data_IF_901380978594
#
_entry.id   IF_901380978594
#
_cell.length_a   1.000
_cell.length_b   1.000
_cell.length_c   1.000
_cell.angle_alpha   90.00
_cell.angle_beta   90.00
_cell.angle_gamma   90.00
#
_symmetry.space_group_name_H-M   'P 1'
#
loop_
_entity.id
_entity.type
_entity.pdbx_description
1 polymer ?
#
# COMPACT_ATOMS: atom_id res chain seq x y z
N UNK A 1 -17.60 18.02 11.84
CA UNK A 1 -16.67 18.12 11.90
C UNK A 1 -16.16 16.74 12.51
N UNK A 2 -16.69 15.62 13.27
CA UNK A 2 -16.34 14.16 14.13
C UNK A 2 -15.65 13.15 12.98
N UNK A 3 -16.44 13.45 11.84
CA UNK A 3 -16.80 12.68 10.44
C UNK A 3 -14.87 12.13 9.78
N UNK A 4 -14.53 13.64 9.71
CA UNK A 4 -13.20 14.35 8.90
C UNK A 4 -12.26 13.64 9.79
N UNK A 5 -12.26 13.51 11.31
CA UNK A 5 -10.55 13.25 12.32
C UNK A 5 -10.72 11.81 12.63
N UNK A 6 -12.13 10.84 12.32
CA UNK A 6 -11.91 9.81 12.17
C UNK A 6 -11.24 9.20 11.23
N UNK A 7 -11.74 9.65 9.91
CA UNK A 7 -11.35 9.37 8.60
C UNK A 7 -9.37 9.41 8.78
N UNK A 8 -8.97 10.15 8.98
CA UNK A 8 -7.57 10.17 9.39
C UNK A 8 -7.13 9.48 10.51
N UNK A 9 -7.83 8.98 11.24
CA UNK A 9 -7.45 8.16 12.29
C UNK A 9 -7.14 6.64 11.52
N UNK A 10 -8.23 6.27 11.25
CA UNK A 10 -8.31 5.32 10.37
C UNK A 10 -7.35 4.86 9.77
N UNK A 11 -7.25 5.75 8.69
CA UNK A 11 -5.84 5.59 7.39
C UNK A 11 -4.97 5.26 8.32
N UNK A 12 -4.38 6.34 9.01
CA UNK A 12 -3.34 6.16 9.89
C UNK A 12 -3.49 4.65 10.59
N UNK A 13 -4.00 4.12 11.23
CA UNK A 13 -4.04 2.67 11.36
C UNK A 13 -3.69 1.80 10.73
N UNK A 14 -4.72 1.93 9.11
CA UNK A 14 -4.31 1.19 8.08
C UNK A 14 -2.52 1.07 7.44
N UNK A 15 -2.25 2.54 7.44
CA UNK A 15 -1.31 2.27 7.28
C UNK A 15 0.24 1.04 8.31
N UNK A 16 -0.13 1.87 10.04
CA UNK A 16 0.46 1.01 10.56
C UNK A 16 0.28 -0.84 10.43
N UNK A 17 -0.79 -1.29 9.90
CA UNK A 17 -0.76 -2.54 9.79
C UNK A 17 0.05 -3.12 8.26
N UNK A 18 0.31 -1.98 7.14
CA UNK A 18 0.94 -2.33 6.28
C UNK A 18 2.10 -2.18 6.19
N UNK A 19 2.97 -1.11 7.71
CA UNK A 19 4.15 -1.24 7.88
C UNK A 19 4.75 -2.11 8.54
N UNK A 20 4.26 -3.59 8.69
CA UNK A 20 4.54 -5.00 9.10
C UNK A 20 5.20 -5.22 8.13
N UNK A 21 4.80 -5.11 6.70
CA UNK A 21 5.39 -5.64 5.53
C UNK A 21 6.64 -6.31 5.30
N UNK A 22 7.53 -5.33 5.60
CA UNK A 22 8.90 -5.55 5.62
C UNK A 22 9.38 -6.17 6.65
N UNK A 23 8.95 -6.27 7.92
CA UNK A 23 9.50 -6.69 9.31
C UNK A 23 8.87 -8.09 8.11
N UNK A 24 7.91 -8.83 7.95
CA UNK A 24 6.88 -10.04 7.74
C UNK A 24 8.89 -10.78 6.78
N UNK A 25 8.80 -9.74 5.46
CA UNK A 25 9.58 -10.31 4.51
C UNK A 25 10.95 -11.05 4.77
N UNK A 26 11.37 -10.11 5.80
CA UNK A 26 12.80 -10.43 6.29
C UNK A 26 12.83 -11.23 6.75
N UNK A 27 11.52 -12.13 7.47
CA UNK A 27 11.67 -13.54 8.20
C UNK A 27 10.90 -14.41 7.07
N UNK A 28 11.15 -14.19 5.87
CA UNK A 28 10.94 -15.45 5.06
C UNK A 28 12.36 -15.93 4.84
N UNK A 29 12.41 -16.87 4.52
CA UNK A 29 13.62 -17.70 4.42
C UNK A 29 13.66 -17.62 2.83
N UNK A 30 15.13 -17.16 2.06
CA UNK A 30 15.22 -17.35 0.85
C UNK A 30 14.26 -16.44 -0.13
N UNK A 31 13.81 -15.66 0.46
CA UNK A 31 12.64 -14.35 -0.06
C UNK A 31 12.29 -13.97 -1.50
N UNK A 32 14.09 -13.82 -1.81
CA UNK A 32 14.11 -13.69 -3.49
C UNK A 32 14.22 -14.53 -4.22
N UNK A 33 14.16 -16.30 -3.57
CA UNK A 33 13.85 -17.24 -4.57
C UNK A 33 12.56 -17.62 -4.53
N UNK A 34 11.88 -17.12 -4.00
CA UNK A 34 10.39 -17.71 -3.63
C UNK A 34 9.51 -16.56 -3.90
N UNK A 35 9.79 -15.68 -4.27
CA UNK A 35 8.24 -14.72 -4.16
C UNK A 35 6.88 -14.50 -4.60
N UNK A 36 6.82 -16.02 -6.10
CA UNK A 36 6.13 -15.81 -6.19
C UNK A 36 4.86 -17.13 -5.58
N UNK A 37 5.51 -17.91 -5.01
CA UNK A 37 4.89 -18.52 -3.62
C UNK A 37 4.51 -17.98 -2.84
N UNK A 38 5.31 -16.95 -2.19
CA UNK A 38 4.64 -16.19 -1.28
C UNK A 38 3.35 -15.06 -1.97
N UNK A 39 3.33 -14.52 -2.97
CA UNK A 39 2.40 -13.77 -3.45
C UNK A 39 1.58 -15.18 -3.41
N UNK A 40 1.65 -16.11 -3.70
CA UNK A 40 0.09 -17.27 -3.93
C UNK A 40 -0.04 -17.14 -2.89
N UNK A 41 0.16 -17.30 -1.89
CA UNK A 41 -0.21 -17.59 -0.32
C UNK A 41 -0.92 -16.24 0.18
N UNK A 42 0.27 -15.20 -0.17
CA UNK A 42 -0.22 -13.87 0.42
C UNK A 42 -1.54 -13.76 -0.58
N UNK A 43 -1.66 -13.92 -1.78
CA UNK A 43 -3.24 -12.87 -2.48
C UNK A 43 -3.84 -13.93 -1.92
N UNK A 44 -4.00 -15.74 -2.19
CA UNK A 44 -5.13 -16.13 -1.59
C UNK A 44 -5.85 -15.88 -0.47
N UNK A 45 -4.71 -15.41 1.03
CA UNK A 45 -5.09 -14.98 2.29
C UNK A 45 -6.33 -13.64 1.93
N UNK A 46 -5.85 -12.86 1.40
CA UNK A 46 -6.60 -11.08 0.86
C UNK A 46 -7.83 -11.81 0.31
N UNK A 47 -7.78 -12.72 -0.31
CA UNK A 47 -8.78 -13.02 -1.01
C UNK A 47 -9.94 -13.78 -0.41
N UNK A 48 -9.39 -14.84 0.47
CA UNK A 48 -10.32 -15.58 1.47
C UNK A 48 -10.95 -14.58 2.64
N UNK A 49 -9.94 -13.82 3.20
CA UNK A 49 -10.23 -13.33 4.11
C UNK A 49 -11.43 -11.97 3.87
N UNK A 50 -11.23 -11.62 2.60
CA UNK A 50 -12.68 -10.44 2.40
C UNK A 50 -13.78 -10.96 2.06
N UNK A 51 -13.73 -12.10 1.34
CA UNK A 51 -14.89 -12.83 0.91
C UNK A 51 -15.35 -13.40 2.22
N UNK A 52 -14.83 -13.80 3.36
CA UNK A 52 -15.54 -14.35 4.78
C UNK A 52 -15.77 -13.00 5.09
N UNK A 53 -15.35 -11.20 5.29
CA UNK A 53 -15.81 -10.67 5.72
C UNK A 53 -16.98 -10.11 5.18
N UNK A 54 -16.88 -10.17 3.76
CA UNK A 54 -18.14 -10.18 3.08
C UNK A 54 -19.37 -10.57 3.00
N UNK A 55 -18.85 -12.32 3.11
CA UNK A 55 -20.12 -13.01 3.80
C UNK A 55 -21.01 -12.94 4.98
N UNK A 56 -20.25 -12.78 5.82
CA UNK A 56 -19.99 -12.73 7.01
C UNK A 56 -21.12 -11.00 7.48
N UNK A 57 -20.73 -9.96 6.81
CA UNK A 57 -21.47 -8.75 7.22
C UNK A 57 -22.98 -8.73 5.82
N UNK A 58 -22.95 -9.64 4.82
CA UNK A 58 -24.06 -9.35 3.67
C UNK A 58 -24.68 -10.91 3.37
N UNK A 59 -24.10 -11.56 4.02
CA UNK A 59 -24.64 -13.62 3.77
C UNK A 59 -24.23 -13.67 2.39
N UNK A 60 -25.41 -14.48 1.55
CA UNK A 60 -25.21 -15.01 0.41
C UNK A 60 -25.27 -13.62 -0.99
N UNK A 61 -26.08 -12.95 -0.44
CA UNK A 61 -25.90 -11.31 -1.35
C UNK A 61 -24.31 -10.41 -1.65
N UNK A 62 -23.34 -10.81 -1.35
CA UNK A 62 -22.31 -10.43 -1.24
C UNK A 62 -21.75 -10.85 -2.94
N UNK A 63 -22.00 -12.20 -3.19
CA UNK A 63 -22.03 -12.65 -4.57
C UNK A 63 -22.48 -11.41 -5.58
N UNK A 64 -23.49 -10.78 -5.63
CA UNK A 64 -23.95 -9.64 -6.48
C UNK A 64 -23.30 -8.64 -6.48
N UNK A 65 -22.03 -8.09 -5.62
CA UNK A 65 -21.13 -6.98 -5.47
C UNK A 65 -19.98 -7.59 -7.19
N UNK A 66 -20.00 -8.82 -7.35
CA UNK A 66 -19.16 -8.79 -7.99
C UNK A 66 -19.56 -8.98 -9.78
N UNK A 67 -20.52 -9.01 -9.56
CA UNK A 67 -21.30 -8.48 -10.62
C UNK A 67 -21.65 -7.16 -11.04
N UNK A 68 -21.85 -6.13 -10.21
CA UNK A 68 -21.86 -4.90 -9.82
C UNK A 68 -20.41 -4.15 -9.75
N UNK A 69 -19.23 -5.00 -10.22
CA UNK A 69 -18.15 -4.53 -9.91
C UNK A 69 -17.53 -2.96 -10.81
N UNK A 70 -17.84 -3.59 -12.39
CA UNK A 70 -17.85 -2.68 -12.93
C UNK A 70 -16.58 -2.42 -13.64
N UNK A 71 -16.40 -1.56 -14.83
CA UNK A 71 -14.83 -1.04 -15.03
C UNK A 71 -14.03 -0.28 -14.20
N UNK A 72 -14.68 0.48 -13.29
CA UNK A 72 -13.91 1.30 -12.23
C UNK A 72 -13.10 0.19 -11.29
N UNK A 73 -14.32 -1.19 -10.71
CA UNK A 73 -13.48 -1.82 -9.79
C UNK A 73 -12.65 -2.93 -10.21
N UNK A 74 -12.61 -3.07 -11.60
CA UNK A 74 -12.01 -4.06 -12.03
C UNK A 74 -10.42 -3.37 -12.74
N UNK A 75 -10.41 -2.02 -13.12
CA UNK A 75 -9.14 -1.53 -12.81
C UNK A 75 -8.68 -1.41 -11.65
N UNK A 76 -9.42 -0.85 -10.84
CA UNK A 76 -8.91 -0.69 -9.06
C UNK A 76 -8.29 -1.92 -8.62
N UNK A 77 -8.89 -3.09 -9.19
CA UNK A 77 -8.39 -4.76 -8.61
C UNK A 77 -7.33 -5.11 -8.92
N UNK A 78 -7.15 -4.98 -10.62
CA UNK A 78 -5.71 -5.11 -11.08
C UNK A 78 -4.63 -4.17 -10.57
N UNK A 79 -5.30 -2.89 -10.97
CA UNK A 79 -3.77 -1.58 -10.23
C UNK A 79 -3.24 -2.45 -8.90
N UNK A 80 -4.31 -2.92 -7.74
CA UNK A 80 -3.73 -2.86 -6.59
C UNK A 80 -3.44 -4.54 -6.82
N UNK A 81 -3.97 -5.52 -7.53
CA UNK A 81 -2.85 -6.66 -7.85
C UNK A 81 -1.52 -6.14 -8.05
N UNK A 82 -1.55 -5.40 -9.25
CA UNK A 82 0.11 -4.86 -9.92
C UNK A 82 0.71 -4.54 -8.42
N UNK A 83 0.31 -3.67 -8.10
CA UNK A 83 0.71 -2.84 -6.90
C UNK A 83 1.42 -4.26 -6.02
N UNK A 84 0.60 -4.85 -5.39
CA UNK A 84 0.80 -6.00 -4.11
C UNK A 84 2.01 -7.38 -4.74
N UNK A 85 1.88 -7.32 -6.06
CA UNK A 85 3.21 -7.97 -6.78
C UNK A 85 4.53 -6.81 -6.62
N UNK A 86 4.27 -5.77 -7.27
CA UNK A 86 5.41 -5.23 -7.63
C UNK A 86 5.79 -4.60 -6.30
N UNK A 87 5.83 -4.25 -5.62
CA UNK A 87 5.90 -4.65 -4.04
C UNK A 87 6.69 -5.42 -3.14
N UNK A 88 6.57 -7.00 -3.23
CA UNK A 88 6.45 -8.05 -3.14
C UNK A 88 8.41 -8.38 -4.07
N UNK A 89 8.58 -8.03 -5.27
CA UNK A 89 9.20 -8.06 -5.95
C UNK A 89 10.53 -7.02 -6.09
N UNK A 90 10.09 -5.42 -5.06
CA UNK A 90 10.95 -4.80 -4.80
C UNK A 90 11.64 -5.09 -3.47
N UNK A 91 10.53 -5.54 -2.88
CA UNK A 91 11.27 -5.94 -1.38
C UNK A 91 12.48 -6.98 -1.12
N UNK A 92 11.94 -8.11 -1.94
CA UNK A 92 13.39 -9.13 -1.96
C UNK A 92 14.54 -8.73 -2.65
N UNK A 93 14.46 -8.01 -3.78
CA UNK A 93 15.75 -7.83 -4.68
C UNK A 93 16.59 -6.48 -3.71
N UNK A 94 15.91 -5.51 -2.83
CA UNK A 94 16.29 -4.27 -2.75
C UNK A 94 16.03 -4.15 -1.07
N UNK A 95 16.68 -2.92 -0.09
CA UNK A 95 16.25 -2.71 0.92
C UNK A 95 14.99 -2.36 1.49
N UNK A 96 14.79 -2.81 2.77
CA UNK A 96 13.47 -1.90 2.98
C UNK A 96 13.04 -0.80 2.97
N UNK A 97 14.27 0.22 3.10
CA UNK A 97 14.67 1.68 2.83
C UNK A 97 14.54 2.10 1.42
N UNK A 98 15.00 1.63 0.71
CA UNK A 98 15.19 1.79 -0.81
C UNK A 98 13.37 1.72 -1.25
N UNK A 99 12.67 0.79 -1.26
CA UNK A 99 11.40 -0.19 -1.36
C UNK A 99 10.31 1.13 -0.56
N UNK A 100 10.65 0.93 0.65
CA UNK A 100 9.55 2.08 1.40
C UNK A 100 9.81 3.56 0.93
N UNK A 101 10.79 3.91 0.42
CA UNK A 101 10.75 5.60 -0.69
C UNK A 101 10.74 5.83 -1.97
N UNK A 102 10.84 4.41 -2.42
CA UNK A 102 9.65 4.15 -3.78
C UNK A 102 8.54 4.21 -3.60
N UNK A 103 7.87 3.64 -2.46
CA UNK A 103 6.52 4.12 -1.96
C UNK A 103 6.07 5.16 -1.81
N UNK A 104 7.32 5.77 -0.84
CA UNK A 104 6.42 7.38 -0.39
C UNK A 104 6.32 8.36 -1.64
N UNK A 105 6.47 7.78 -2.77
CA UNK A 105 5.95 8.27 -4.19
C UNK A 105 4.84 8.72 -4.53
N UNK A 106 3.83 7.63 -3.61
CA UNK A 106 2.67 7.68 -4.03
C UNK A 106 2.19 8.90 -3.68
N UNK A 107 1.57 9.75 -3.08
CA UNK A 107 1.01 10.85 -3.27
C UNK A 107 0.83 11.91 -4.28
N UNK A 108 2.49 11.95 -4.91
CA UNK A 108 2.83 12.48 -6.06
C UNK A 108 2.15 11.86 -7.68
N UNK A 109 1.91 10.70 -7.43
CA UNK A 109 1.63 9.95 -8.73
C UNK A 109 0.16 9.94 -8.05
N UNK A 110 -0.79 9.56 -7.09
CA UNK A 110 -2.13 9.94 -6.89
C UNK A 110 -3.13 11.11 -6.93
N UNK A 111 -1.90 12.58 -7.07
CA UNK A 111 -2.33 13.83 -6.91
C UNK A 111 -2.48 14.40 -8.98
N UNK A 112 -1.63 13.46 -9.42
CA UNK A 112 -1.81 13.81 -10.93
C UNK A 112 -2.73 12.74 -11.71
N UNK A 113 -2.93 11.33 -11.03
CA UNK A 113 -4.17 10.56 -11.57
C UNK A 113 -5.56 11.28 -10.93
N UNK A 114 -5.87 11.51 -9.51
CA UNK A 114 -6.95 12.66 -8.77
C UNK A 114 -7.06 13.79 -10.09
N UNK A 115 -6.20 14.46 -10.00
CA UNK A 115 -6.33 15.56 -11.08
C UNK A 115 -6.96 15.40 -12.23
N UNK A 116 -6.21 14.15 -13.13
CA UNK A 116 -6.27 13.86 -14.17
C UNK A 116 -7.85 13.12 -14.24
N UNK A 117 -8.29 11.91 -13.63
CA UNK A 117 -9.44 11.23 -14.02
C UNK A 117 -10.64 11.66 -13.21
N UNK A 118 -10.54 12.10 -11.74
CA UNK A 118 -11.33 12.87 -10.90
C UNK A 118 -12.07 14.47 -10.45
N UNK A 119 -10.73 14.97 -11.57
CA UNK A 119 -10.47 16.53 -11.71
C UNK A 119 -10.65 16.74 -10.38
N UNK A 120 -9.90 16.33 -9.35
CA UNK A 120 -9.54 16.77 -8.03
C UNK A 120 -8.63 17.54 -8.31
N UNK A 121 -8.90 18.76 -7.63
CA UNK A 121 -8.03 20.24 -7.18
C UNK A 121 -6.83 19.90 -5.76
N UNK A 122 -6.02 19.68 -5.69
CA UNK A 122 -5.23 19.89 -4.72
C UNK A 122 -4.99 21.39 -4.06
N UNK A 123 -5.43 21.00 -2.65
CA UNK A 123 -5.25 22.21 -1.85
C UNK A 123 -4.05 22.77 -1.59
N UNK A 124 -3.66 24.06 -1.16
CA UNK A 124 -2.50 24.85 -1.04
C UNK A 124 -1.75 24.01 0.18
N UNK A 125 -2.64 23.54 1.15
CA UNK A 125 -2.01 22.70 2.48
C UNK A 125 -1.75 21.48 1.69
N UNK A 126 -2.29 20.66 1.19
CA UNK A 126 -1.75 19.02 0.44
C UNK A 126 -0.67 19.46 -0.11
N UNK A 127 -0.61 20.71 -1.18
CA UNK A 127 1.09 20.76 -1.99
C UNK A 127 1.87 20.98 -1.15
N UNK A 128 1.79 22.15 0.07
CA UNK A 128 2.79 22.30 0.64
C UNK A 128 3.49 20.80 1.57
N UNK A 129 2.54 20.22 2.08
CA UNK A 129 2.96 18.83 2.54
C UNK A 129 3.70 17.84 1.59
N UNK A 130 2.87 17.69 0.37
CA UNK A 130 4.05 17.03 -0.42
C UNK A 130 4.88 17.40 -0.85
N UNK A 131 5.38 18.54 -1.35
CA UNK A 131 7.02 19.23 -1.50
C UNK A 131 7.72 18.94 0.29
N UNK A 132 6.86 19.23 1.34
CA UNK A 132 7.86 18.64 2.37
C UNK A 132 8.28 17.15 2.39
N UNK A 133 7.19 16.67 1.86
CA UNK A 133 7.72 14.79 1.87
C UNK A 133 8.33 14.66 0.84
N UNK A 134 8.26 15.65 -0.48
CA UNK A 134 9.30 15.33 -1.40
C UNK A 134 10.70 15.50 -1.19
N UNK A 135 11.14 16.50 -0.41
CA UNK A 135 12.07 17.13 0.34
C UNK A 135 12.76 16.05 1.23
N UNK A 136 12.16 15.34 2.00
CA UNK A 136 12.34 14.23 2.57
C UNK A 136 12.98 13.19 2.06
N UNK A 137 12.01 12.00 1.11
CA UNK A 137 12.34 11.29 -0.42
C UNK A 137 13.71 11.55 -1.24
N UNK A 138 14.15 12.96 -0.93
CA UNK A 138 15.37 13.03 -1.88
C UNK A 138 16.42 12.79 -0.88
N UNK A 139 16.07 13.44 0.37
CA UNK A 139 17.22 13.49 1.57
C UNK A 139 17.42 11.74 1.67
N UNK A 140 16.59 10.95 2.10
CA UNK A 140 16.65 9.26 1.76
C UNK A 140 17.36 9.00 0.57
N UNK A 141 17.48 9.52 -0.70
CA UNK A 141 17.55 8.84 -1.76
C UNK A 141 19.28 9.18 -1.88
N UNK A 142 20.21 10.04 -0.88
CA UNK A 142 21.47 10.30 -1.59
C UNK A 142 21.82 9.38 -0.61
N UNK A 143 21.54 8.52 -0.05
CA UNK A 143 22.11 7.33 0.93
C UNK A 143 22.07 6.10 0.22
N UNK A 144 22.08 5.90 -1.02
CA UNK A 144 21.63 4.38 -1.28
C UNK A 144 22.57 4.20 -2.34
N UNK A 145 23.55 3.91 -1.66
CA UNK A 145 25.00 3.67 -2.08
C UNK A 145 25.06 2.40 -2.91
N UNK A 146 24.02 2.30 -4.03
CA UNK A 146 24.32 1.22 -4.96
C UNK A 146 23.68 -0.38 -4.52
N UNK A 147 23.17 -0.07 -3.29
CA UNK A 147 22.01 -1.26 -2.98
C UNK A 147 20.86 -1.76 -3.40
N UNK A 148 20.24 -0.63 -4.41
CA UNK A 148 19.02 -1.02 -4.75
C UNK A 148 19.54 -1.37 -6.53
N UNK A 149 19.05 -2.79 -6.66
CA UNK A 149 18.79 -2.95 -8.10
C UNK A 149 17.98 -1.97 -8.68
N UNK A 150 18.26 -1.76 -10.23
CA UNK A 150 17.29 -1.10 -10.92
C UNK A 150 15.56 -2.11 -11.26
N UNK A 151 16.10 -3.64 -11.45
CA UNK A 151 14.42 -3.82 -10.73
C UNK A 151 13.73 -3.79 -9.79
N UNK A 152 14.60 -3.86 -8.82
CA UNK A 152 13.91 -2.95 -7.54
C UNK A 152 13.47 -2.08 -7.55
N UNK A 153 14.29 -0.62 -8.15
CA UNK A 153 13.24 -0.02 -8.20
C UNK A 153 12.16 0.38 -8.88
N UNK A 154 12.07 -0.20 -9.81
CA UNK A 154 10.91 0.18 -10.82
C UNK A 154 9.87 -0.84 -10.62
N UNK A 155 10.13 -1.89 -9.54
CA UNK A 155 8.69 -2.42 -9.16
C UNK A 155 8.38 -1.82 -7.97
N UNK A 156 9.01 -1.13 -7.11
CA UNK A 156 8.76 0.24 -6.16
C UNK A 156 8.08 0.80 -6.44
N UNK A 157 8.50 2.00 -7.48
CA UNK A 157 7.40 2.81 -8.43
C UNK A 157 6.29 2.20 -9.02
N UNK A 158 6.11 0.80 -9.56
CA UNK A 158 5.27 0.20 -10.06
C UNK A 158 4.21 -0.21 -8.97
N UNK A 159 5.01 -0.11 -7.97
CA UNK A 159 3.79 -0.99 -7.28
C UNK A 159 3.26 0.85 -6.28
N UNK A 160 4.01 2.13 -6.39
CA UNK A 160 3.34 3.26 -6.17
C UNK A 160 2.24 3.48 -7.12
N UNK A 161 2.07 3.41 -7.92
CA UNK A 161 1.24 3.74 -9.48
C UNK A 161 0.01 3.02 -9.49
N UNK A 162 0.30 1.87 -9.18
CA UNK A 162 -0.99 0.33 -9.12
C UNK A 162 -1.59 0.55 -7.55
N UNK A 163 -1.02 1.42 -6.37
CA UNK A 163 -1.76 1.70 -5.73
C UNK A 163 -2.19 3.19 -5.59
N UNK A 164 -1.83 3.99 -6.27
CA UNK A 164 -2.60 5.30 -6.64
C UNK A 164 -4.04 5.42 -7.68
N UNK A 165 -3.29 4.30 -8.42
CA UNK A 165 -4.63 3.92 -9.26
C UNK A 165 -5.89 2.88 -8.67
N UNK A 166 -5.22 2.23 -7.71
CA UNK A 166 -6.72 1.55 -7.06
C UNK A 166 -7.63 2.75 -6.56
N UNK A 167 -6.50 3.48 -5.66
CA UNK A 167 -7.03 4.72 -5.25
C UNK A 167 -8.09 5.48 -5.76
N UNK A 168 -7.76 5.96 -6.57
CA UNK A 168 -8.35 6.76 -7.63
C UNK A 168 -9.51 5.94 -7.94
N UNK A 169 -9.69 4.60 -8.52
CA UNK A 169 -10.75 3.96 -9.22
C UNK A 169 -11.66 3.80 -7.81
N UNK A 170 -11.35 3.39 -6.66
CA UNK A 170 -12.47 3.50 -5.62
C UNK A 170 -13.53 4.84 -5.20
N UNK A 171 -12.99 5.77 -5.82
CA UNK A 171 -13.64 6.99 -6.00
C UNK A 171 -13.90 7.54 -7.04
N UNK A 172 -13.83 6.94 -8.41
CA UNK A 172 -14.12 7.43 -9.92
C UNK A 172 -15.45 7.19 -10.04
N UNK A 173 -16.11 6.00 -9.37
CA UNK A 173 -17.62 5.91 -9.32
C UNK A 173 -18.11 5.26 -7.76
N UNK A 174 -19.41 6.55 -7.88
CA UNK A 174 -19.73 6.36 -6.38
C UNK A 174 -20.15 4.99 -5.74
N UNK A 175 -20.59 4.13 -6.93
CA UNK A 175 -21.28 2.69 -6.53
C UNK A 175 -19.89 1.76 -6.44
N UNK A 176 -18.80 2.07 -6.89
CA UNK A 176 -17.79 1.05 -7.08
C UNK A 176 -17.81 0.07 -5.48
N UNK A 177 -17.93 -1.20 -5.87
CA UNK A 177 -18.17 -2.11 -4.37
C UNK A 177 -16.34 -2.11 -3.80
N UNK A 178 -16.30 -1.41 -2.73
CA UNK A 178 -15.16 -1.22 -2.67
C UNK A 178 -14.00 -2.75 -1.99
N UNK A 179 -14.80 -3.39 -1.02
CA UNK A 179 -13.90 -4.78 -1.12
C UNK A 179 -13.64 -5.87 -1.41
N UNK A 180 -15.29 -6.00 -2.82
CA UNK A 180 -14.89 -6.73 -4.04
C UNK A 180 -13.74 -6.28 -5.17
N UNK A 181 -13.00 -5.31 -4.77
CA UNK A 181 -11.87 -4.50 -6.01
C UNK A 181 -10.80 -4.94 -4.97
N UNK A 182 -10.94 -4.83 -3.66
CA UNK A 182 -9.96 -5.79 -3.14
C UNK A 182 -9.51 -7.16 -3.13
N UNK A 183 -11.09 -8.17 -2.79
CA UNK A 183 -10.71 -8.95 -3.14
C UNK A 183 -10.49 -9.28 -4.41
N UNK A 184 -10.75 -8.86 -5.57
CA UNK A 184 -10.08 -9.38 -7.48
C UNK A 184 -8.35 -8.79 -6.94
N UNK A 185 -7.78 -7.72 -6.86
CA UNK A 185 -6.54 -7.75 -6.54
C UNK A 185 -5.63 -8.86 -5.68
N UNK A 186 -6.43 -9.71 -4.70
CA UNK A 186 -6.10 -10.80 -4.05
C UNK A 186 -5.95 -11.86 -5.19
N UNK A 187 -7.05 -12.17 -5.59
CA UNK A 187 -7.42 -13.26 -6.69
C UNK A 187 -6.20 -12.96 -7.95
N UNK A 188 -6.21 -12.02 -8.44
CA UNK A 188 -5.71 -11.07 -9.37
C UNK A 188 -4.16 -11.85 -9.23
N UNK A 189 -3.63 -11.18 -7.87
CA UNK A 189 -2.12 -11.51 -7.64
C UNK A 189 -1.86 -13.01 -7.50
N UNK A 190 -2.69 -14.14 -6.78
CA UNK A 190 -2.52 -15.29 -6.51
C UNK A 190 -2.42 -16.28 -8.14
N UNK A 191 -3.48 -15.52 -8.81
CA UNK A 191 -3.47 -16.12 -9.99
C UNK A 191 -2.49 -15.95 -11.19
N UNK A 192 -1.48 -14.53 -11.52
CA UNK A 192 -0.42 -14.46 -12.12
C UNK A 192 0.62 -14.80 -11.06
N UNK A 193 0.84 -15.30 -9.88
CA UNK A 193 1.62 -15.94 -9.06
C UNK A 193 1.34 -17.63 -9.17
N UNK A 194 0.54 -18.07 -9.47
CA UNK A 194 0.26 -19.92 -10.00
C UNK A 194 0.94 -20.02 -11.21
N UNK A 195 0.35 -19.00 -12.54
CA UNK A 195 0.80 -18.81 -14.24
C UNK A 195 1.90 -18.69 -14.14
N UNK A 196 3.23 -17.47 -13.38
CA UNK A 196 4.25 -17.93 -13.10
C UNK A 196 4.92 -19.18 -12.88
N UNK A 197 4.54 -19.77 -11.72
CA UNK A 197 4.98 -21.22 -11.20
C UNK A 197 5.05 -22.26 -12.43
N UNK A 198 3.94 -22.44 -12.83
CA UNK A 198 3.53 -23.58 -13.71
C UNK A 198 4.14 -23.36 -14.89
N UNK A 199 4.47 -21.95 -15.79
CA UNK A 199 5.10 -22.02 -16.84
C UNK A 199 7.05 -21.80 -16.48
N UNK A 200 7.35 -21.84 -15.03
CA UNK A 200 8.35 -22.14 -14.22
C UNK A 200 9.19 -23.58 -13.91
N UNK A 201 7.68 -24.69 -14.56
CA UNK A 201 7.97 -25.84 -13.47
C UNK A 201 8.26 -25.60 -11.89
N UNK A 202 7.68 -24.59 -11.77
CA UNK A 202 8.01 -24.51 -9.86
C UNK A 202 7.43 -24.89 -9.32
N UNK A 203 7.69 -25.54 -7.74
CA UNK A 203 6.64 -26.11 -6.85
C UNK A 203 5.91 -25.27 -5.83
N UNK A 204 4.78 -25.03 -6.33
CA UNK A 204 3.91 -24.17 -4.97
C UNK A 204 4.03 -23.95 -3.40
N UNK A 205 4.33 -25.15 -2.80
CA UNK A 205 4.43 -25.62 -1.59
C UNK A 205 6.33 -25.19 -1.26
N UNK A 206 6.13 -24.05 -0.29
CA UNK A 206 6.41 -24.33 0.70
C UNK A 206 7.29 -24.21 1.99
N UNK A 207 8.30 -23.99 2.83
CA UNK A 207 7.96 -24.32 4.09
C UNK A 207 6.78 -23.81 5.07
N UNK A 208 6.85 -24.51 6.12
CA UNK A 208 5.22 -23.87 6.60
C UNK A 208 5.81 -22.76 7.63
N UNK A 209 6.58 -22.33 7.67
CA UNK A 209 7.02 -21.08 8.26
C UNK A 209 7.21 -19.93 7.32
N UNK A 210 7.87 -20.39 6.00
CA UNK A 210 7.32 -19.00 5.27
C UNK A 210 6.05 -19.42 4.41
N UNK A 211 5.30 -20.30 4.67
CA UNK A 211 3.51 -20.34 4.08
C UNK A 211 2.85 -19.22 5.07
N UNK A 212 3.00 -19.57 6.21
CA UNK A 212 2.66 -18.97 7.88
C UNK A 212 2.96 -17.69 7.66
N UNK A 213 4.00 -17.13 7.68
CA UNK A 213 4.69 -15.67 7.27
C UNK A 213 4.06 -14.88 5.88
N UNK A 214 3.57 -15.71 5.36
CA UNK A 214 2.97 -15.07 3.94
C UNK A 214 1.86 -14.72 4.75
N UNK A 215 0.99 -15.98 4.45
CA UNK A 215 -0.33 -16.05 5.46
C UNK A 215 -0.61 -14.50 6.48
N UNK A 216 0.47 -14.49 7.34
CA UNK A 216 0.22 -13.63 8.20
C UNK A 216 0.18 -12.26 7.59
N UNK A 217 0.86 -11.70 6.77
CA UNK A 217 1.18 -10.59 5.67
C UNK A 217 0.09 -10.39 4.97
N UNK A 218 -0.27 -11.26 4.46
CA UNK A 218 -1.67 -11.21 3.55
C UNK A 218 -2.95 -10.69 4.44
N UNK A 219 -3.31 -11.27 5.63
CA UNK A 219 -4.12 -11.14 6.85
C UNK A 219 -3.87 -9.46 7.16
N UNK A 220 -2.67 -9.21 7.46
CA UNK A 220 -1.96 -8.05 7.94
C UNK A 220 -2.78 -6.53 6.88
N UNK A 221 -1.83 -7.34 5.38
CA UNK A 221 -2.48 -6.26 4.48
C UNK A 221 -4.00 -6.48 4.17
N UNK A 222 -4.67 -7.02 3.88
CA UNK A 222 -6.03 -7.12 3.90
C UNK A 222 -6.76 -6.47 5.25
N UNK A 223 -6.15 -6.59 6.35
CA UNK A 223 -6.57 -5.52 6.91
C UNK A 223 -6.75 -4.16 7.10
N UNK A 224 -5.77 -3.78 6.80
CA UNK A 224 -5.01 -2.14 6.14
C UNK A 224 -6.07 -1.87 5.40
N UNK A 225 -6.23 -2.72 4.15
CA UNK A 225 -7.14 -2.67 2.87
C UNK A 225 -8.37 -2.20 3.35
N UNK A 226 -9.05 -2.96 4.32
CA UNK A 226 -10.87 -2.84 4.87
C UNK A 226 -10.89 -1.91 5.32
N UNK A 227 -10.15 -0.95 6.52
CA UNK A 227 -9.72 -0.11 6.78
C UNK A 227 -9.85 1.35 5.87
N UNK A 228 -8.73 1.28 5.24
CA UNK A 228 -8.08 2.21 3.71
C UNK A 228 -9.57 2.40 3.43
N UNK A 229 -10.34 1.47 3.06
CA UNK A 229 -11.36 0.87 1.91
C UNK A 229 -12.70 1.75 2.32
N UNK A 230 -12.89 1.12 4.04
CA UNK A 230 -14.03 2.05 4.50
C UNK A 230 -14.10 3.49 4.58
N UNK A 231 -12.38 4.09 4.49
CA UNK A 231 -12.86 5.75 4.51
C UNK A 231 -12.18 6.25 3.12
N UNK A 232 -12.03 5.45 2.36
CA UNK A 232 -11.47 5.85 1.06
C UNK A 232 -12.64 6.89 0.28
N UNK A 233 -13.65 7.28 0.48
CA UNK A 233 -14.52 8.39 0.14
C UNK A 233 -14.52 9.57 1.13
N UNK A 234 -14.10 9.94 1.76
CA UNK A 234 -14.58 10.70 2.87
C UNK A 234 -13.13 11.72 2.74
N UNK A 235 -11.99 10.98 1.89
CA UNK A 235 -10.47 11.89 1.94
C UNK A 235 -10.48 12.43 0.61
N UNK A 236 -10.24 13.17 0.22
CA UNK A 236 -9.07 13.20 -1.27
C UNK A 236 -8.19 12.15 -1.57
N UNK A 237 -7.87 11.84 -3.17
CA UNK A 237 -7.09 10.95 -3.06
C UNK A 237 -5.53 10.74 -2.61
N UNK A 238 -5.39 12.30 -2.90
CA UNK A 238 -4.10 12.90 -2.74
C UNK A 238 -3.54 12.43 -1.27
N UNK A 239 -5.14 13.02 -0.16
CA UNK A 239 -4.67 13.44 1.04
C UNK A 239 -4.96 11.45 1.86
N UNK A 240 -5.50 10.64 1.26
CA UNK A 240 -5.48 9.89 1.56
C UNK A 240 -4.05 9.12 0.98
N UNK A 241 -3.39 9.15 0.38
CA UNK A 241 -1.79 8.26 0.21
C UNK A 241 -1.25 9.12 0.39
N UNK A 242 -1.26 10.34 1.32
CA UNK A 242 -0.24 11.80 2.08
C UNK A 242 -0.25 10.83 3.23
N UNK A 243 -1.45 10.75 4.02
CA UNK A 243 -1.54 9.80 5.00
C UNK A 243 -0.92 8.39 5.39
N UNK A 244 -0.92 7.91 4.30
CA UNK A 244 -0.46 6.32 4.08
C UNK A 244 0.77 6.43 4.18
N UNK A 245 1.71 7.48 4.05
CA UNK A 245 3.21 7.49 4.50
C UNK A 245 3.66 7.15 6.02
N UNK A 246 3.10 7.16 6.71
CA UNK A 246 3.24 6.38 7.96
C UNK A 246 3.53 4.87 7.64
N UNK A 247 3.20 4.23 6.64
CA UNK A 247 3.95 2.85 6.68
C UNK A 247 5.38 2.62 6.10
N UNK A 248 5.59 3.65 5.62
CA UNK A 248 6.70 4.14 4.95
C UNK A 248 7.73 3.97 6.34
N UNK A 249 7.29 4.76 6.90
CA UNK A 249 8.35 5.24 8.68
C UNK A 249 8.40 4.06 9.34
N UNK A 250 6.93 3.30 9.77
CA UNK A 250 6.79 2.33 10.22
C UNK A 250 7.64 1.25 9.56
N UNK A 251 7.40 0.53 8.03
CA UNK A 251 8.12 0.06 7.41
C UNK A 251 9.86 -0.47 8.19
N UNK A 252 10.46 0.92 7.67
CA UNK A 252 11.93 0.85 7.93
C UNK A 252 12.06 0.66 9.56
N UNK A 253 11.13 1.22 10.83
CA UNK A 253 11.29 1.16 11.90
C UNK A 253 11.78 0.32 12.34
N UNK A 254 10.39 -1.20 12.10
CA UNK A 254 10.56 -2.17 12.47
C UNK A 254 11.86 -3.45 12.00
N UNK A 255 12.35 -3.35 10.88
CA UNK A 255 13.09 -3.63 10.14
C UNK A 255 14.75 -3.20 11.04
N UNK A 256 14.79 -2.12 11.40
CA UNK A 256 15.47 -1.39 12.34
C UNK A 256 15.74 -1.72 13.70
N UNK A 257 14.75 -2.24 14.29
CA UNK A 257 15.05 -2.76 15.72
C UNK A 257 15.53 -3.97 15.99
N UNK A 258 16.20 -4.05 16.67
CA UNK A 258 16.90 -5.03 17.19
C UNK A 258 16.48 -6.02 17.82
N UNK A 259 15.00 -5.91 18.38
CA UNK A 259 14.27 -7.22 18.72
C UNK A 259 13.55 -7.88 18.14
N UNK A 260 13.78 -7.61 16.65
CA UNK A 260 13.18 -8.93 15.76
C UNK A 260 14.24 -9.65 14.58
N UNK A 261 15.42 -9.31 15.30
CA UNK A 261 16.34 -9.98 14.61
C UNK A 261 17.34 -9.62 13.27
N UNK A 262 16.66 -9.04 12.92
CA UNK A 262 17.07 -8.11 11.10
C UNK A 262 18.00 -6.78 11.43
N UNK A 263 17.66 -6.05 12.09
CA UNK A 263 19.09 -5.11 12.58
C UNK A 263 19.72 -4.00 11.16
N UNK A 264 18.45 -4.05 10.48
CA UNK A 264 18.51 -2.49 8.95
C UNK A 264 18.36 -1.30 9.96
N UNK A 265 20.41 -0.80 10.01
CA UNK A 265 20.28 0.18 10.85
C UNK A 265 20.01 1.48 9.56
N UNK A 266 18.86 1.99 10.06
CA UNK A 266 18.92 2.64 8.58
C UNK A 266 20.35 4.04 8.83
N UNK A 267 20.27 4.81 7.63
CA UNK A 267 20.87 6.28 7.69
C UNK A 267 20.90 7.62 7.72
N UNK A 268 21.91 7.96 8.45
CA UNK A 268 21.30 9.46 9.02
C UNK A 268 20.31 10.39 7.65
N UNK A 269 20.56 9.93 7.03
CA UNK A 269 20.02 10.67 5.75
C UNK A 269 18.38 9.89 5.81
N UNK A 270 18.36 8.46 6.34
CA UNK A 270 16.95 7.94 5.90
C UNK A 270 16.20 8.20 7.64
N UNK A 271 17.18 8.94 8.31
CA UNK A 271 16.44 9.33 9.28
C UNK A 271 15.86 10.88 9.70
N UNK A 272 16.79 12.02 8.66
CA UNK A 272 16.55 13.34 8.48
C UNK A 272 15.59 13.27 7.58
N UNK A 273 14.94 12.07 6.21
CA UNK A 273 14.52 12.11 5.83
C UNK A 273 12.67 11.53 5.94
N UNK A 274 13.10 11.02 7.20
CA UNK A 274 11.90 10.11 7.81
C UNK A 274 11.29 11.80 8.33
N UNK A 275 11.83 11.90 9.49
CA UNK A 275 11.59 13.05 10.46
C UNK A 275 10.97 14.40 9.79
N UNK A 276 11.42 14.55 8.28
CA UNK A 276 10.99 15.26 7.32
C UNK A 276 9.23 14.57 6.64
N UNK A 277 9.61 13.63 6.75
CA UNK A 277 8.22 12.62 6.25
C UNK A 277 6.88 13.24 7.61
N UNK A 278 7.14 12.61 8.97
CA UNK A 278 7.13 13.09 9.56
C UNK A 278 6.15 14.27 9.73
N UNK A 279 7.12 15.08 9.90
CA UNK A 279 6.69 16.44 9.76
C UNK A 279 5.80 17.20 8.96
N UNK A 280 5.52 16.44 7.37
CA UNK A 280 4.82 16.40 6.17
C UNK A 280 3.29 16.34 6.67
N UNK A 281 3.25 14.89 7.53
CA UNK A 281 2.27 13.90 7.83
C UNK A 281 1.36 15.15 9.00
N UNK A 282 2.06 15.66 9.88
CA UNK A 282 1.80 16.03 11.19
C UNK A 282 1.15 17.50 10.59
N UNK A 283 2.16 18.31 9.84
CA UNK A 283 1.55 19.55 9.38
C UNK A 283 0.24 19.35 8.31
N UNK A 284 -0.13 18.76 8.24
CA UNK A 284 -1.25 18.22 7.13
C UNK A 284 -2.47 18.03 7.76
N UNK A 285 -2.36 16.79 9.03
CA UNK A 285 -3.41 16.38 10.24
C UNK A 285 -3.72 17.77 11.07
N UNK A 286 -2.84 18.74 11.17
CA UNK A 286 -2.95 19.78 12.43
C UNK A 286 -4.07 21.09 11.06
N UNK A 287 -3.56 21.01 10.12
CA UNK A 287 -4.33 21.95 8.90
C UNK A 287 -5.46 21.43 8.31
N UNK A 288 -5.71 20.27 8.53
CA UNK A 288 -6.78 19.27 7.92
C UNK A 288 -8.18 19.83 8.23
N UNK A 289 -8.54 20.42 9.17
CA UNK A 289 -9.97 21.03 9.66
C UNK A 289 -9.69 22.31 8.41
N UNK A 290 -9.31 22.81 8.21
CA UNK A 290 -8.93 24.12 7.27
C UNK A 290 -9.35 23.32 5.90
N UNK A 291 -8.54 23.13 5.27
CA UNK A 291 -8.60 22.07 4.35
C UNK A 291 -9.98 21.90 3.54
N UNK A 292 -10.45 21.31 4.76
CA UNK A 292 -11.93 20.49 4.54
C UNK A 292 -13.17 21.63 4.41
N UNK A 293 -12.67 22.67 5.25
CA UNK A 293 -14.09 23.19 4.93
C UNK A 293 -13.85 24.31 4.08
N UNK A 294 -12.44 24.95 3.02
CA UNK A 294 -12.58 25.06 1.86
C UNK A 294 -12.70 24.60 0.49
N UNK A 295 -13.31 23.56 0.84
CA UNK A 295 -13.62 22.10 -0.59
C UNK A 295 -15.25 22.87 -0.66
N UNK A 296 -15.94 22.98 0.50
CA UNK A 296 -17.40 22.87 0.60
C UNK A 296 -17.88 24.71 0.37
N UNK A 297 -16.91 25.20 0.34
CA UNK A 297 -17.36 26.38 -0.13
C UNK A 297 -16.62 26.88 -1.57
#
# INVERSE_FOLDING_TARGET
MIKNSSAILIILIAGIFWSFGPLVVRHIDNAQLIPWQYLFFRGSVIFLVLNIYLFLAEGKKFIGNYDRIGLSGLIGGVSLGIANISFILSITTTTAAVTMMMLATQPFVAAILAYVFLKEKISKTTLIAIIIAAAGIIFMSFDSKGEGTLFGLINGLLSSLGFAGFTVSLRWKKKTPKFTTVAIAGIFCSAVAILVLLFNDSNIFISLKNTSLSALHGFLVCSGLILFSIKSKDLPVTDLTLLSLIEVLGGIFWVWLPWFGINEIPSTNTLIGGATIICAITFYGFNAKRVLQSRYV
#
